data_IF_503013475591
#
_entry.id   IF_503013475591
#
_cell.length_a   1.000
_cell.length_b   1.000
_cell.length_c   1.000
_cell.angle_alpha   90.00
_cell.angle_beta   90.00
_cell.angle_gamma   90.00
#
_symmetry.space_group_name_H-M   'P 1'
#
loop_
_entity.id
_entity.type
_entity.pdbx_description
1 polymer ?
#
# COMPACT_ATOMS: atom_id res chain seq x y z
N UNK A 1 7.86 4.67 12.58
CA UNK A 1 6.20 4.52 12.23
C UNK A 1 5.26 4.75 12.81
N UNK A 2 4.27 5.70 12.37
CA UNK A 2 3.13 5.87 13.36
C UNK A 2 1.95 5.20 13.46
N UNK A 3 1.23 4.57 14.58
CA UNK A 3 0.45 3.53 14.43
C UNK A 3 -1.08 4.40 13.75
N UNK A 4 -1.15 4.60 12.39
CA UNK A 4 -2.09 5.72 11.52
C UNK A 4 -3.22 5.93 12.29
N UNK A 5 -3.18 6.84 12.01
CA UNK A 5 -4.71 8.18 12.42
C UNK A 5 -5.30 8.29 10.93
N UNK A 6 -6.63 7.50 10.65
CA UNK A 6 -7.06 7.99 9.76
C UNK A 6 -8.50 9.61 10.32
N UNK A 7 -8.12 10.53 9.01
CA UNK A 7 -9.18 11.47 9.27
C UNK A 7 -8.87 12.43 10.15
N UNK A 8 -9.34 13.78 10.64
CA UNK A 8 -9.09 14.52 10.62
C UNK A 8 -9.75 14.80 12.44
N UNK A 9 -9.85 13.43 12.57
CA UNK A 9 -11.31 13.51 14.19
C UNK A 9 -10.87 12.26 15.14
N UNK A 10 -9.40 11.74 14.64
CA UNK A 10 -9.15 10.90 16.27
C UNK A 10 -7.52 11.80 17.04
N UNK A 11 -8.06 11.70 18.21
CA UNK A 11 -7.50 12.32 18.61
C UNK A 11 -7.17 11.56 20.15
N UNK A 12 -6.08 10.99 20.62
CA UNK A 12 -5.95 10.75 22.11
C UNK A 12 -5.69 11.79 23.30
N UNK A 13 -6.48 11.39 24.22
CA UNK A 13 -7.28 11.87 25.48
C UNK A 13 -5.95 11.57 26.06
N UNK A 14 -4.72 12.10 26.29
CA UNK A 14 -3.46 11.86 27.63
C UNK A 14 -3.83 12.39 28.54
N UNK A 15 -4.27 13.05 28.89
CA UNK A 15 -4.97 13.38 30.33
C UNK A 15 -6.14 12.04 30.61
N UNK A 16 -6.74 11.88 29.69
CA UNK A 16 -7.63 10.48 30.34
C UNK A 16 -6.77 9.28 30.37
N UNK A 17 -5.88 9.26 30.56
CA UNK A 17 -4.94 8.17 30.58
C UNK A 17 -4.66 6.84 29.38
N UNK A 18 -5.64 7.49 28.33
CA UNK A 18 -5.21 6.60 27.17
C UNK A 18 -3.62 7.15 26.45
N UNK A 19 -3.30 5.36 26.01
CA UNK A 19 -2.15 5.52 25.15
C UNK A 19 -1.99 5.17 24.21
N UNK A 20 -1.15 5.41 23.81
CA UNK A 20 -0.82 5.65 21.87
C UNK A 20 0.14 4.02 21.70
N UNK A 21 0.33 3.66 21.29
CA UNK A 21 1.54 2.07 21.00
C UNK A 21 1.98 2.02 19.78
N UNK A 22 3.52 2.49 19.71
CA UNK A 22 4.05 2.43 18.61
C UNK A 22 4.82 0.64 18.80
N UNK A 23 5.01 0.52 17.35
CA UNK A 23 5.63 -0.71 16.56
C UNK A 23 6.89 -1.55 17.70
N UNK A 24 7.22 -0.14 18.44
CA UNK A 24 8.91 -0.48 19.08
C UNK A 24 8.21 -0.60 20.59
N UNK A 25 7.30 0.29 21.06
CA UNK A 25 6.61 -0.24 22.66
C UNK A 25 6.05 -1.49 22.40
N UNK A 26 5.07 -1.57 21.60
CA UNK A 26 4.25 -2.93 21.59
C UNK A 26 5.41 -3.94 21.23
N UNK A 27 6.25 -4.19 20.76
CA UNK A 27 7.73 -5.24 20.71
C UNK A 27 8.02 -5.27 21.82
N UNK A 28 8.64 -4.16 22.64
CA UNK A 28 9.51 -4.47 23.97
C UNK A 28 8.03 -5.13 25.07
N UNK A 29 6.67 -4.33 24.89
CA UNK A 29 6.19 -5.25 25.92
C UNK A 29 5.55 -6.40 25.52
N UNK A 30 5.45 -7.03 24.58
CA UNK A 30 5.78 -8.76 24.36
C UNK A 30 7.05 -9.18 23.98
N UNK A 31 7.74 -8.42 25.00
CA UNK A 31 9.13 -8.88 25.27
C UNK A 31 10.17 -9.25 24.41
N UNK A 32 10.37 -8.95 22.99
CA UNK A 32 10.92 -8.44 22.00
C UNK A 32 12.52 -7.60 22.59
N UNK A 33 13.22 -8.55 22.04
CA UNK A 33 14.90 -7.53 22.07
C UNK A 33 14.89 -6.53 20.85
N UNK A 34 14.99 -4.77 21.10
CA UNK A 34 15.08 -4.36 19.59
C UNK A 34 16.60 -3.72 19.71
N UNK A 35 17.42 -3.90 18.54
CA UNK A 35 18.37 -3.39 18.06
C UNK A 35 18.24 -1.99 18.41
N UNK A 36 19.62 -1.88 19.35
CA UNK A 36 19.47 -0.20 20.03
C UNK A 36 20.53 0.63 18.56
N UNK A 37 21.46 0.12 18.32
CA UNK A 37 22.40 0.39 17.56
C UNK A 37 21.27 1.08 16.35
N UNK A 38 20.38 0.13 15.60
CA UNK A 38 19.93 0.33 14.78
C UNK A 38 18.44 1.46 15.13
N UNK A 39 18.23 0.96 15.94
CA UNK A 39 17.29 2.59 16.44
C UNK A 39 17.69 4.03 16.97
N UNK A 40 18.64 4.22 17.24
CA UNK A 40 20.19 5.21 17.36
C UNK A 40 19.85 5.86 15.79
N UNK A 41 20.61 5.13 15.31
CA UNK A 41 20.92 5.55 13.45
C UNK A 41 19.61 5.98 13.18
N UNK A 42 17.93 5.22 13.18
CA UNK A 42 16.65 5.79 12.97
C UNK A 42 16.15 6.68 13.03
N UNK A 43 17.11 7.20 14.65
CA UNK A 43 15.77 8.18 15.16
C UNK A 43 17.23 9.76 15.56
N UNK A 44 18.31 9.49 14.71
CA UNK A 44 19.26 10.67 14.89
C UNK A 44 18.75 11.97 13.86
N UNK A 45 19.04 12.84 14.30
CA UNK A 45 18.91 14.62 13.51
C UNK A 45 19.31 14.18 11.94
N UNK A 46 20.48 13.11 11.90
CA UNK A 46 21.45 13.41 10.35
C UNK A 46 20.22 12.73 9.62
N UNK A 47 19.85 11.40 9.73
CA UNK A 47 19.35 10.56 9.37
C UNK A 47 17.55 11.44 9.17
N UNK A 48 16.52 10.98 10.08
CA UNK A 48 15.69 11.21 10.26
C UNK A 48 15.31 12.63 10.02
N UNK A 49 15.93 13.81 10.74
CA UNK A 49 16.06 14.92 9.96
C UNK A 49 16.18 15.45 8.61
N UNK A 50 16.64 14.52 8.06
CA UNK A 50 17.67 14.87 6.58
C UNK A 50 16.26 13.69 5.65
N UNK A 51 15.95 12.40 6.01
CA UNK A 51 15.38 11.70 4.62
C UNK A 51 13.92 11.55 5.33
N UNK A 52 13.86 11.51 6.70
CA UNK A 52 12.45 11.03 7.38
C UNK A 52 11.23 11.94 6.84
N UNK A 53 10.00 11.83 6.63
CA UNK A 53 8.92 12.43 6.44
C UNK A 53 8.49 13.33 7.71
N UNK A 54 8.23 14.66 7.54
CA UNK A 54 7.80 16.00 8.45
C UNK A 54 6.83 16.26 7.97
N UNK A 55 5.78 15.76 8.79
CA UNK A 55 4.46 16.18 9.14
C UNK A 55 3.77 15.48 7.93
N UNK A 56 2.26 15.44 8.55
CA UNK A 56 1.11 14.97 7.86
C UNK A 56 1.36 15.27 6.65
N UNK A 57 1.51 15.62 5.28
CA UNK A 57 1.09 16.46 4.20
C UNK A 57 -0.41 16.00 3.34
N UNK A 58 -0.74 17.28 2.88
CA UNK A 58 -1.58 16.93 1.91
C UNK A 58 -1.01 16.45 0.11
N UNK A 59 -1.35 15.34 0.03
CA UNK A 59 -0.92 14.93 -1.70
C UNK A 59 -1.17 15.55 -2.51
N UNK A 60 -2.65 16.86 -2.28
CA UNK A 60 -3.41 17.38 -2.90
C UNK A 60 -2.59 18.69 -2.95
N UNK A 61 -2.20 19.43 -4.48
CA UNK A 61 -2.06 20.46 -4.72
C UNK A 61 -3.21 21.58 -4.96
N UNK A 62 -3.24 22.75 -4.62
CA UNK A 62 -4.10 23.66 -4.46
C UNK A 62 -4.97 23.16 -6.09
N UNK A 63 -6.56 23.22 -5.89
CA UNK A 63 -7.26 22.79 -7.02
C UNK A 63 -6.66 23.73 -8.37
N UNK A 64 -6.03 24.31 -8.47
CA UNK A 64 -5.53 24.52 -9.88
C UNK A 64 -3.57 24.69 -10.16
N UNK A 65 -3.04 24.07 -9.60
CA UNK A 65 -2.10 23.46 -9.85
C UNK A 65 -2.26 21.62 -10.13
N UNK A 66 -3.22 21.12 -10.07
CA UNK A 66 -3.25 19.75 -10.33
C UNK A 66 -3.13 19.25 -11.97
N UNK A 67 -3.43 20.34 -12.39
CA UNK A 67 -3.09 20.33 -13.98
C UNK A 67 -2.10 20.05 -14.24
N UNK A 68 -1.56 20.76 -13.60
CA UNK A 68 0.20 21.12 -14.26
C UNK A 68 1.41 20.62 -13.64
N UNK A 69 1.14 20.20 -12.53
CA UNK A 69 2.43 19.91 -11.74
C UNK A 69 1.33 18.29 -10.69
N UNK A 70 1.49 17.02 -11.06
CA UNK A 70 1.32 16.26 -10.38
C UNK A 70 2.38 16.32 -8.97
N UNK A 71 1.18 16.57 -7.75
CA UNK A 71 2.37 16.59 -6.56
C UNK A 71 2.95 15.39 -6.91
N UNK A 72 4.44 15.87 -5.86
CA UNK A 72 5.66 15.05 -5.66
C UNK A 72 5.11 14.41 -4.35
N UNK A 73 5.40 12.59 -4.40
CA UNK A 73 5.50 12.44 -2.73
C UNK A 73 6.91 11.63 -2.65
N UNK A 74 7.24 11.99 -1.50
CA UNK A 74 8.40 11.30 -0.55
C UNK A 74 8.16 10.47 -0.10
N UNK A 75 8.97 9.10 -0.55
CA UNK A 75 8.81 7.95 0.52
C UNK A 75 9.56 8.22 1.94
N UNK A 76 10.41 8.92 1.77
CA UNK A 76 11.00 9.29 3.44
C UNK A 76 12.16 8.00 3.51
N UNK A 77 12.85 7.53 2.73
CA UNK A 77 13.67 5.91 3.50
C UNK A 77 14.89 6.54 3.01
N UNK A 78 15.83 6.33 3.55
CA UNK A 78 17.43 6.73 3.57
C UNK A 78 17.95 5.73 2.69
N UNK A 79 19.55 6.17 2.63
CA UNK A 79 20.00 6.01 1.61
C UNK A 79 20.63 4.22 2.16
N UNK A 80 21.54 3.65 1.47
CA UNK A 80 22.07 2.36 2.00
C UNK A 80 23.18 2.77 2.80
N UNK A 81 23.64 4.23 2.19
CA UNK A 81 24.99 4.78 2.41
C UNK A 81 25.32 5.08 3.78
N UNK A 82 23.96 5.51 5.14
CA UNK A 82 24.32 6.24 6.00
C UNK A 82 24.13 4.48 7.12
N UNK A 83 24.12 3.12 6.40
CA UNK A 83 24.40 2.42 7.56
C UNK A 83 26.55 2.09 7.52
N UNK A 84 26.87 2.25 8.52
CA UNK A 84 27.83 2.17 8.98
C UNK A 84 28.30 0.52 8.70
N UNK A 85 29.47 0.04 8.93
CA UNK A 85 29.69 -1.71 9.37
C UNK A 85 29.52 -2.27 10.58
N UNK A 86 29.61 -1.71 11.65
CA UNK A 86 29.38 -1.03 13.09
C UNK A 86 27.75 -1.78 13.28
N UNK A 87 26.93 -0.69 12.62
CA UNK A 87 25.42 -1.10 12.92
C UNK A 87 24.82 -2.06 11.73
N UNK A 88 25.77 -2.82 11.13
CA UNK A 88 24.96 -3.42 9.97
C UNK A 88 25.05 -5.10 10.90
N UNK A 89 26.92 -5.06 11.42
CA UNK A 89 27.36 -5.95 12.35
C UNK A 89 26.50 -6.39 13.73
N UNK A 90 25.63 -4.97 13.86
CA UNK A 90 24.78 -5.59 15.42
C UNK A 90 23.50 -5.69 14.73
N UNK A 91 22.83 -6.06 13.49
CA UNK A 91 22.04 -6.63 12.73
C UNK A 91 22.35 -8.45 12.71
N UNK A 92 23.04 -8.65 13.07
CA UNK A 92 23.85 -10.42 12.53
C UNK A 92 23.30 -10.88 13.98
N UNK A 93 22.79 -12.14 13.12
CA UNK A 93 21.93 -12.96 14.48
C UNK A 93 20.59 -12.86 15.08
N UNK A 94 20.28 -11.75 13.82
CA UNK A 94 18.87 -10.83 14.81
C UNK A 94 18.13 -11.17 13.55
N UNK A 95 16.36 -10.99 13.63
CA UNK A 95 15.36 -10.88 13.02
C UNK A 95 14.97 -9.45 12.32
N UNK A 96 15.19 -9.09 10.90
CA UNK A 96 14.73 -7.50 10.60
C UNK A 96 13.32 -7.45 10.39
N UNK A 97 13.21 -6.59 10.85
CA UNK A 97 11.43 -6.10 10.75
C UNK A 97 11.63 -5.08 9.73
N UNK A 98 11.12 -5.25 8.47
CA UNK A 98 11.30 -3.90 7.50
C UNK A 98 9.87 -3.79 7.35
N UNK A 99 10.17 -1.98 8.06
CA UNK A 99 8.80 -1.29 7.67
C UNK A 99 8.24 -0.52 6.82
N UNK A 100 7.19 -1.28 5.70
CA UNK A 100 7.13 -0.10 4.44
C UNK A 100 5.55 0.54 5.04
N UNK A 101 5.62 1.64 4.60
CA UNK A 101 4.56 2.44 4.94
C UNK A 101 4.23 3.77 3.54
N UNK A 102 2.78 4.26 3.56
CA UNK A 102 2.39 5.20 2.77
C UNK A 102 1.63 5.55 3.40
N UNK A 103 1.75 6.99 3.89
CA UNK A 103 0.50 7.76 3.96
C UNK A 103 -0.95 7.71 3.09
N UNK A 104 -1.90 7.50 3.96
CA UNK A 104 -3.31 8.29 3.35
C UNK A 104 -4.28 8.69 4.59
N UNK A 105 -4.77 9.22 3.86
CA UNK A 105 -6.05 10.40 4.29
C UNK A 105 -6.91 10.58 3.17
N UNK A 106 -7.83 11.15 4.39
CA UNK A 106 -8.83 12.16 3.90
C UNK A 106 -8.47 13.61 2.54
N UNK A 107 -8.81 13.29 1.21
CA UNK A 107 -8.22 14.62 0.56
C UNK A 107 -6.77 14.24 -0.04
N UNK A 108 -6.30 13.15 0.22
CA UNK A 108 -4.56 12.64 0.31
C UNK A 108 -4.62 11.18 -1.30
N UNK A 109 -5.07 11.68 -1.74
CA UNK A 109 -4.99 10.37 -3.09
C UNK A 109 -3.37 10.48 -3.54
N UNK A 110 -3.50 9.18 -4.18
CA UNK A 110 -2.13 8.86 -5.00
C UNK A 110 -2.25 8.98 -6.25
N UNK A 111 -1.99 10.07 -6.91
CA UNK A 111 -2.03 10.32 -8.35
C UNK A 111 -1.19 8.98 -9.15
N UNK A 112 -1.65 8.69 -10.13
CA UNK A 112 -0.94 7.38 -10.82
C UNK A 112 0.69 8.23 -11.36
N UNK A 113 0.30 9.32 -11.79
CA UNK A 113 1.10 10.57 -12.42
C UNK A 113 2.20 11.14 -11.50
N UNK A 114 2.15 11.00 -9.98
CA UNK A 114 3.02 11.78 -9.39
C UNK A 114 4.46 11.08 -9.69
N UNK A 115 5.51 11.55 -8.37
CA UNK A 115 6.56 11.67 -9.29
C UNK A 115 7.60 11.84 -7.91
N UNK A 116 8.54 11.32 -7.52
CA UNK A 116 9.16 11.14 -6.44
C UNK A 116 9.79 12.71 -6.35
N UNK A 117 9.45 13.13 -4.95
CA UNK A 117 10.27 14.28 -4.55
C UNK A 117 11.15 14.55 -3.85
N UNK A 118 11.88 13.28 -3.67
CA UNK A 118 13.57 12.98 -3.52
C UNK A 118 14.46 12.63 -5.03
N UNK A 119 14.94 13.50 -5.58
CA UNK A 119 16.10 12.53 -6.91
C UNK A 119 16.93 11.34 -5.81
N UNK A 120 17.18 11.66 -4.64
CA UNK A 120 18.39 10.27 -4.05
C UNK A 120 17.57 9.19 -3.92
N UNK A 121 15.71 9.42 -3.76
CA UNK A 121 15.36 8.07 -3.49
C UNK A 121 13.87 8.14 -4.27
N UNK A 122 14.58 7.35 -5.73
CA UNK A 122 13.35 7.10 -6.89
C UNK A 122 12.42 6.14 -6.86
N UNK A 123 11.06 6.19 -7.36
CA UNK A 123 10.15 5.13 -7.62
C UNK A 123 9.46 4.95 -8.99
N UNK A 124 9.26 3.55 -9.37
CA UNK A 124 8.61 4.15 -10.75
C UNK A 124 7.09 4.45 -10.56
N UNK A 125 6.38 4.21 -9.22
CA UNK A 125 4.88 4.81 -8.77
C UNK A 125 5.15 4.92 -7.92
N UNK A 126 3.67 5.62 -7.19
CA UNK A 126 3.92 6.36 -5.87
C UNK A 126 3.68 4.70 -5.18
N UNK A 127 3.00 3.59 -5.00
CA UNK A 127 2.63 2.79 -4.46
C UNK A 127 3.40 1.78 -4.55
N UNK A 128 4.91 1.69 -6.00
CA UNK A 128 5.89 1.01 -5.93
C UNK A 128 7.14 1.18 -4.42
N UNK A 129 7.69 0.29 -4.29
CA UNK A 129 9.09 0.53 -3.86
C UNK A 129 10.16 1.75 -3.73
N UNK A 130 10.25 2.12 -3.26
CA UNK A 130 11.63 3.31 -3.63
C UNK A 130 13.02 2.49 -3.78
N UNK A 131 13.87 3.29 -4.41
CA UNK A 131 15.18 2.61 -4.77
C UNK A 131 15.79 2.55 -2.98
N UNK A 132 15.70 3.36 -2.23
CA UNK A 132 16.44 3.19 -0.87
C UNK A 132 15.28 1.78 -0.26
N UNK A 133 14.08 1.53 -0.47
CA UNK A 133 13.29 0.75 0.32
C UNK A 133 13.77 -0.42 -0.37
N UNK A 134 13.87 -0.88 -1.76
CA UNK A 134 14.85 -1.38 -1.94
C UNK A 134 15.85 -2.50 -1.22
N UNK A 135 16.90 -1.33 -1.36
CA UNK A 135 18.43 -1.76 -1.12
C UNK A 135 18.10 -1.57 0.23
N UNK A 136 17.40 -1.50 1.01
CA UNK A 136 17.55 -1.38 2.70
C UNK A 136 17.21 -3.01 2.67
N UNK A 137 15.99 -2.86 2.14
CA UNK A 137 15.45 -5.18 1.88
C UNK A 137 16.42 -5.89 1.89
N UNK A 138 17.59 -5.30 0.65
CA UNK A 138 18.78 -6.24 0.17
C UNK A 138 19.91 -6.26 1.38
N UNK A 139 19.89 -5.20 1.96
CA UNK A 139 20.79 -5.21 3.60
C UNK A 139 20.06 -5.90 4.37
N UNK A 140 18.93 -5.55 4.59
CA UNK A 140 18.25 -6.47 6.00
C UNK A 140 18.39 -8.24 5.63
N UNK A 141 18.29 -8.40 4.38
CA UNK A 141 18.46 -10.12 3.97
C UNK A 141 19.86 -10.31 3.95
N UNK A 142 21.01 -9.64 3.92
CA UNK A 142 22.47 -9.69 4.31
C UNK A 142 22.87 -10.03 5.70
N UNK A 143 22.53 -8.94 6.56
CA UNK A 143 22.57 -9.04 7.56
C UNK A 143 21.77 -9.17 9.19
N UNK A 144 20.66 -10.27 8.64
CA UNK A 144 19.92 -10.46 9.37
C UNK A 144 19.21 -12.43 9.04
N UNK A 145 19.12 -12.91 10.08
CA UNK A 145 18.65 -14.55 9.87
C UNK A 145 17.21 -14.00 9.06
N UNK A 146 16.62 -13.58 9.01
CA UNK A 146 15.31 -13.77 8.38
C UNK A 146 14.59 -12.16 8.49
N UNK A 147 14.08 -12.07 7.23
CA UNK A 147 13.12 -11.01 7.41
C UNK A 147 11.60 -11.08 7.35
N UNK A 148 11.44 -10.32 7.64
CA UNK A 148 9.97 -9.59 8.08
C UNK A 148 9.27 -8.27 7.38
N UNK A 149 8.73 -8.45 6.39
CA UNK A 149 8.17 -7.17 5.96
C UNK A 149 7.05 -6.94 6.47
N UNK A 150 6.85 -5.32 7.03
CA UNK A 150 5.52 -5.37 7.97
C UNK A 150 5.05 -4.37 6.83
N UNK A 151 3.95 -4.03 6.48
CA UNK A 151 3.22 -3.21 5.84
C UNK A 151 2.02 -2.55 6.40
N UNK A 152 2.46 -1.15 6.93
CA UNK A 152 1.77 -0.23 7.51
C UNK A 152 1.49 0.95 6.76
N UNK A 153 0.17 0.36 5.69
CA UNK A 153 -0.58 1.40 5.15
C UNK A 153 -1.95 0.87 4.71
N UNK A 154 -3.04 2.01 4.02
CA UNK A 154 -4.20 1.14 3.80
C UNK A 154 -3.92 1.05 1.98
N UNK A 155 -3.03 1.22 1.37
CA UNK A 155 -2.87 1.37 -0.11
C UNK A 155 -2.16 0.18 0.01
N UNK A 156 -2.76 -0.50 -1.46
CA UNK A 156 -2.19 -2.08 -1.80
C UNK A 156 -0.96 -1.67 -2.37
N UNK A 157 0.15 -1.44 -1.79
CA UNK A 157 1.94 -1.10 -2.19
C UNK A 157 2.38 -2.53 -3.38
N UNK A 158 2.84 -2.08 -4.27
CA UNK A 158 3.66 -2.86 -5.45
C UNK A 158 4.77 -3.94 -4.53
N UNK A 159 3.78 -5.39 -4.40
CA UNK A 159 5.53 -6.00 -3.53
C UNK A 159 5.41 -7.60 -4.69
N UNK A 160 4.99 -7.50 -5.64
CA UNK A 160 5.21 -8.62 -6.33
C UNK A 160 6.83 -9.12 -6.27
N UNK A 161 7.73 -7.90 -6.16
CA UNK A 161 9.31 -9.01 -6.19
C UNK A 161 9.53 -9.48 -4.88
N UNK A 162 9.09 -9.40 -4.16
CA UNK A 162 8.67 -9.59 -2.76
C UNK A 162 8.27 -10.74 -2.44
N UNK A 163 7.43 -11.65 -3.08
CA UNK A 163 6.57 -12.47 -2.74
C UNK A 163 6.53 -14.01 -3.07
N UNK A 164 8.18 -13.61 -3.80
CA UNK A 164 8.55 -15.24 -4.50
C UNK A 164 10.13 -15.16 -4.24
N UNK A 165 10.33 -13.82 -3.55
CA UNK A 165 11.41 -13.87 -2.49
C UNK A 165 12.07 -14.82 -1.20
N UNK A 166 12.76 -15.63 -1.33
CA UNK A 166 13.37 -16.67 -0.50
C UNK A 166 13.75 -16.10 0.50
N UNK A 167 14.59 -15.06 0.61
CA UNK A 167 15.12 -13.82 1.52
C UNK A 167 14.15 -13.37 2.50
N UNK A 168 13.09 -13.74 1.90
CA UNK A 168 11.96 -12.93 2.33
C UNK A 168 10.74 -13.75 3.50
N UNK A 169 11.14 -13.89 4.87
CA UNK A 169 10.20 -14.91 5.63
C UNK A 169 8.78 -14.99 6.07
N UNK A 170 8.46 -13.69 5.94
CA UNK A 170 6.68 -13.75 5.84
C UNK A 170 6.44 -11.90 5.94
N UNK A 171 5.42 -11.56 4.80
CA UNK A 171 4.99 -10.56 4.95
C UNK A 171 3.60 -10.48 5.53
N UNK A 172 3.50 -8.83 6.69
CA UNK A 172 2.38 -8.97 6.90
C UNK A 172 1.59 -7.57 7.32
N UNK A 173 0.41 -7.46 6.69
CA UNK A 173 -0.26 -6.44 6.31
C UNK A 173 -1.08 -5.90 7.76
N UNK A 174 -0.25 -4.68 8.58
CA UNK A 174 -1.00 -4.17 9.08
C UNK A 174 -2.10 -3.23 9.44
N UNK A 175 -2.02 -2.50 8.35
CA UNK A 175 -2.86 -1.46 7.71
C UNK A 175 -2.75 -0.48 8.28
N UNK A 176 -3.65 0.36 9.32
CA UNK A 176 -3.36 1.56 9.86
C UNK A 176 -4.06 1.45 11.31
N UNK A 177 -3.34 0.75 12.31
CA UNK A 177 -3.72 -0.05 13.37
C UNK A 177 -4.03 0.77 14.51
N UNK A 178 -4.00 1.69 14.65
CA UNK A 178 -4.36 3.46 15.33
C UNK A 178 -3.69 2.95 16.81
N UNK A 179 -4.61 3.42 17.19
CA UNK A 179 -3.76 3.66 19.11
C UNK A 179 -3.16 2.83 19.53
N UNK A 180 -3.82 1.29 19.55
CA UNK A 180 -3.25 -0.05 20.24
C UNK A 180 -3.05 -0.94 19.30
N UNK A 181 -3.65 -0.88 18.05
CA UNK A 181 -3.31 -1.87 17.41
C UNK A 181 -1.68 -2.97 16.90
N UNK A 182 -1.36 -2.07 17.36
CA UNK A 182 0.03 -2.69 16.79
C UNK A 182 0.37 -3.55 18.35
N UNK A 183 -0.19 -3.49 19.23
CA UNK A 183 -0.02 -4.80 20.20
C UNK A 183 -0.78 -6.38 19.56
N UNK A 184 -1.97 -6.14 18.70
CA UNK A 184 -1.78 -7.11 18.13
C UNK A 184 -0.91 -7.36 17.12
N UNK A 185 -0.53 -6.92 15.95
CA UNK A 185 0.76 -7.21 15.44
C UNK A 185 1.37 -7.51 16.15
N UNK A 186 1.86 -7.24 17.31
CA UNK A 186 3.07 -7.70 18.72
C UNK A 186 2.73 -9.43 18.33
N UNK A 187 1.49 -9.35 18.86
CA UNK A 187 0.82 -11.39 19.65
C UNK A 187 1.21 -11.93 18.26
N UNK A 188 0.84 -11.34 17.01
CA UNK A 188 0.95 -12.07 16.01
C UNK A 188 2.24 -12.32 15.58
N UNK A 189 3.35 -11.22 15.95
CA UNK A 189 4.49 -11.61 15.39
C UNK A 189 5.26 -12.89 16.51
N UNK A 190 4.77 -12.37 17.46
CA UNK A 190 5.17 -13.72 18.85
C UNK A 190 4.80 -14.88 18.90
N UNK A 191 3.70 -15.22 17.97
CA UNK A 191 3.07 -16.24 17.81
C UNK A 191 1.77 -16.28 19.02
N UNK A 192 1.55 -15.37 19.69
CA UNK A 192 0.57 -15.58 20.86
C UNK A 192 -0.87 -15.97 20.38
N UNK A 193 -1.01 -14.93 18.68
CA UNK A 193 -2.29 -15.24 18.64
C UNK A 193 -1.98 -15.49 16.96
N UNK A 194 -2.56 -15.96 16.44
CA UNK A 194 -2.79 -16.96 15.19
C UNK A 194 -3.41 -15.95 14.33
N UNK A 195 -2.78 -15.30 13.39
CA UNK A 195 -4.03 -14.64 12.14
C UNK A 195 -4.82 -15.05 11.75
N UNK A 196 -6.67 -13.97 11.27
CA UNK A 196 -7.05 -15.29 10.72
C UNK A 196 -7.78 -14.28 9.57
N UNK A 197 -6.83 -12.71 9.43
CA UNK A 197 -7.10 -11.52 8.57
C UNK A 197 -6.96 -12.23 7.31
N UNK A 198 -7.78 -11.34 6.36
CA UNK A 198 -7.80 -11.34 4.79
C UNK A 198 -8.10 -9.85 4.25
N UNK A 199 -7.10 -9.81 3.44
CA UNK A 199 -7.07 -8.56 2.88
C UNK A 199 -8.39 -8.26 1.91
N UNK A 200 -9.21 -6.83 1.98
CA UNK A 200 -10.01 -6.49 0.87
C UNK A 200 -10.08 -6.19 -0.07
N UNK A 201 -8.67 -6.26 -0.70
CA UNK A 201 -8.43 -5.57 -1.98
C UNK A 201 -7.45 -7.14 -2.59
N UNK A 202 -7.20 -6.01 -4.14
CA UNK A 202 -6.43 -6.87 -4.87
C UNK A 202 -5.06 -6.19 -5.08
N UNK A 203 -4.00 -6.87 -4.51
CA UNK A 203 -2.23 -6.27 -4.87
C UNK A 203 -2.38 -6.46 -5.97
N UNK A 204 -1.82 -5.61 -6.67
CA UNK A 204 -1.77 -5.15 -8.08
C UNK A 204 0.11 -5.45 -8.67
N UNK A 205 0.20 -5.83 -9.40
CA UNK A 205 1.69 -6.24 -9.84
C UNK A 205 1.93 -5.04 -10.20
N UNK A 206 0.93 -4.02 -10.88
CA UNK A 206 0.83 -2.36 -11.47
C UNK A 206 -0.06 -1.92 -11.18
N UNK A 207 0.08 -0.76 -9.62
CA UNK A 207 -1.17 -0.32 -9.32
C UNK A 207 -2.24 0.74 -10.27
N UNK A 208 -1.11 1.02 -11.30
CA UNK A 208 -2.24 1.88 -12.32
C UNK A 208 -2.51 1.22 -13.69
N UNK A 209 -2.56 -0.17 -13.38
CA UNK A 209 -3.42 -1.10 -14.92
C UNK A 209 -4.72 -0.30 -14.62
N UNK A 210 -5.26 -1.01 -13.44
CA UNK A 210 -7.09 -0.69 -13.19
C UNK A 210 -7.39 0.36 -13.94
N UNK A 211 -8.67 0.17 -14.82
CA UNK A 211 -9.52 1.10 -15.26
C UNK A 211 -9.63 2.24 -14.59
N UNK A 212 -9.95 2.21 -13.29
CA UNK A 212 -9.64 3.29 -12.10
C UNK A 212 -8.76 4.01 -12.07
N UNK A 213 -8.17 3.35 -12.39
CA UNK A 213 -6.12 4.16 -12.15
C UNK A 213 -5.80 4.74 -13.42
N UNK A 214 -6.35 4.24 -14.57
CA UNK A 214 -6.47 4.94 -15.78
C UNK A 214 -6.67 5.84 -16.14
N UNK A 215 -8.22 5.96 -15.67
CA UNK A 215 -9.31 7.13 -16.04
C UNK A 215 -8.87 7.85 -14.32
N UNK A 216 -8.32 7.80 -13.69
CA UNK A 216 -8.20 8.83 -12.74
C UNK A 216 -7.08 10.20 -12.91
N UNK A 217 -7.61 11.41 -12.80
CA UNK A 217 -7.40 12.83 -12.98
C UNK A 217 -7.99 13.52 -12.74
N UNK A 218 -7.64 14.50 -13.05
CA UNK A 218 -8.65 16.04 -13.40
C UNK A 218 -8.69 16.00 -14.85
N UNK A 219 -9.44 15.71 -15.52
CA UNK A 219 -9.64 15.86 -17.17
C UNK A 219 -10.47 17.11 -17.11
N UNK A 220 -10.12 18.35 -18.43
CA UNK A 220 -11.07 19.34 -18.78
C UNK A 220 -11.86 18.71 -19.79
N UNK A 221 -12.93 18.50 -19.91
CA UNK A 221 -13.57 18.13 -20.54
C UNK A 221 -14.25 19.05 -21.86
N UNK A 222 -13.45 19.09 -22.95
CA UNK A 222 -13.35 20.32 -24.51
C UNK A 222 -15.06 20.13 -24.71
N UNK A 223 -15.86 18.77 -24.38
CA UNK A 223 -17.33 18.95 -25.08
C UNK A 223 -18.20 19.35 -24.13
N UNK A 224 -17.77 19.86 -22.73
CA UNK A 224 -18.60 20.51 -21.57
C UNK A 224 -19.51 21.73 -21.85
N UNK A 225 -21.01 21.64 -22.15
CA UNK A 225 -21.66 22.04 -22.86
C UNK A 225 -22.27 23.71 -22.03
N UNK A 226 -21.48 23.31 -20.13
CA UNK A 226 -21.98 24.30 -19.06
C UNK A 226 -20.88 25.00 -19.10
N UNK A 227 -19.17 24.61 -19.30
CA UNK A 227 -18.48 25.33 -19.24
C UNK A 227 -17.63 26.29 -20.09
N UNK A 228 -18.49 25.88 -21.54
CA UNK A 228 -18.53 26.94 -22.74
C UNK A 228 -17.40 26.16 -23.37
N UNK A 229 -16.85 26.84 -24.71
CA UNK A 229 -16.14 26.25 -25.62
C UNK A 229 -14.89 26.15 -25.17
N UNK A 230 -14.24 27.26 -24.76
CA UNK A 230 -13.01 27.84 -24.31
C UNK A 230 -12.80 27.56 -22.77
N UNK A 231 -13.13 26.85 -22.27
CA UNK A 231 -13.13 26.83 -20.69
C UNK A 231 -11.97 26.69 -20.03
N UNK A 232 -10.82 27.43 -20.02
CA UNK A 232 -10.15 27.66 -18.71
C UNK A 232 -10.58 27.27 -17.60
N UNK A 233 -10.36 26.50 -16.78
CA UNK A 233 -10.77 26.36 -15.45
C UNK A 233 -9.95 27.39 -14.40
N UNK A 234 -11.27 28.27 -14.10
CA UNK A 234 -10.91 29.63 -13.59
C UNK A 234 -11.67 29.08 -12.09
N UNK A 235 -11.15 29.60 -10.96
CA UNK A 235 -11.98 29.66 -9.70
C UNK A 235 -13.24 30.04 -9.18
N UNK A 236 -13.67 30.76 -11.02
CA UNK A 236 -15.41 31.05 -10.69
C UNK A 236 -16.08 29.96 -11.47
N UNK A 237 -15.34 29.20 -12.38
CA UNK A 237 -16.14 27.95 -13.28
C UNK A 237 -16.08 26.24 -12.40
N UNK A 238 -14.99 26.42 -11.75
CA UNK A 238 -14.70 25.50 -10.86
C UNK A 238 -16.45 24.41 -10.32
N UNK A 239 -17.48 25.04 -10.26
CA UNK A 239 -18.63 24.22 -10.44
C UNK A 239 -18.77 23.30 -11.94
N UNK A 240 -18.55 23.65 -13.21
CA UNK A 240 -18.61 23.13 -14.04
C UNK A 240 -18.00 22.22 -14.33
N UNK A 241 -17.53 20.94 -13.65
CA UNK A 241 -16.90 19.58 -13.46
C UNK A 241 -17.56 18.78 -13.37
N UNK A 242 -17.01 17.45 -14.40
CA UNK A 242 -17.94 15.99 -13.96
C UNK A 242 -17.01 15.41 -13.83
N UNK A 243 -17.28 14.13 -13.33
CA UNK A 243 -16.30 12.73 -13.51
C UNK A 243 -16.74 11.93 -14.29
N UNK A 244 -16.31 10.90 -15.11
CA UNK A 244 -16.68 10.20 -16.12
C UNK A 244 -16.18 8.74 -15.24
N UNK A 245 -17.09 8.07 -14.33
CA UNK A 245 -16.50 6.86 -13.69
C UNK A 245 -17.15 5.51 -15.40
N UNK A 246 -16.10 5.60 -15.97
CA UNK A 246 -15.65 4.68 -17.23
C UNK A 246 -15.59 3.24 -17.02
N UNK A 247 -15.41 2.74 -15.75
CA UNK A 247 -15.01 1.64 -15.23
C UNK A 247 -16.33 1.34 -14.97
N UNK A 248 -17.16 1.99 -14.58
CA UNK A 248 -18.58 1.41 -13.70
C UNK A 248 -18.52 0.78 -12.84
N UNK A 249 -18.70 -0.47 -12.15
CA UNK A 249 -18.77 -1.01 -11.54
C UNK A 249 -17.67 -2.03 -10.97
N UNK A 250 -16.69 -1.61 -12.16
CA UNK A 250 -15.20 -2.97 -12.03
C UNK A 250 -14.31 -1.82 -11.47
N UNK A 251 -14.33 -1.67 -10.51
CA UNK A 251 -13.62 -0.58 -9.52
C UNK A 251 -12.71 -1.77 -8.54
N UNK A 252 -11.69 -1.88 -8.44
CA UNK A 252 -10.61 -2.52 -7.97
C UNK A 252 -10.90 -4.08 -7.76
N UNK A 253 -10.93 -4.95 -6.96
CA UNK A 253 -10.77 -6.38 -6.90
C UNK A 253 -12.30 -6.60 -8.08
N UNK A 254 -13.24 -6.01 -7.82
CA UNK A 254 -13.91 -6.54 -8.71
C UNK A 254 -13.62 -6.52 -10.58
N UNK A 255 -12.86 -5.23 -11.04
CA UNK A 255 -12.49 -5.73 -12.24
C UNK A 255 -11.26 -6.56 -12.63
N UNK A 256 -10.23 -7.19 -11.60
CA UNK A 256 -9.54 -8.44 -11.75
C UNK A 256 -10.14 -9.46 -11.49
N UNK A 257 -11.29 -10.02 -10.73
CA UNK A 257 -11.48 -11.19 -10.62
C UNK A 257 -12.69 -11.46 -11.55
N UNK A 258 -13.56 -10.25 -12.07
CA UNK A 258 -14.13 -10.62 -13.32
C UNK A 258 -13.82 -10.53 -14.61
N UNK A 259 -12.64 -9.85 -14.75
CA UNK A 259 -11.37 -10.15 -15.83
C UNK A 259 -10.98 -11.20 -16.19
N UNK A 260 -10.53 -12.01 -14.54
CA UNK A 260 -10.23 -13.87 -14.90
C UNK A 260 -11.23 -14.65 -15.05
N UNK A 261 -12.46 -14.56 -14.30
CA UNK A 261 -13.13 -15.02 -15.10
C UNK A 261 -13.72 -15.41 -16.43
N UNK A 262 -13.92 -13.76 -16.98
CA UNK A 262 -14.06 -13.95 -18.65
C UNK A 262 -12.68 -14.36 -19.28
N UNK A 263 -11.75 -14.45 -18.65
CA UNK A 263 -10.62 -14.77 -19.52
C UNK A 263 -10.81 -16.73 -19.23
N UNK A 264 -11.02 -17.20 -18.42
CA UNK A 264 -11.24 -18.46 -18.06
C UNK A 264 -12.14 -19.07 -18.93
N UNK A 265 -13.78 -18.14 -19.14
CA UNK A 265 -14.70 -19.03 -20.10
C UNK A 265 -14.38 -17.93 -21.35
N UNK A 266 -13.10 -17.38 -21.99
CA UNK A 266 -12.91 -17.12 -23.40
C UNK A 266 -13.92 -16.47 -23.78
N UNK A 267 -14.31 -14.87 -22.41
CA UNK A 267 -15.33 -14.12 -22.76
C UNK A 267 -15.07 -12.65 -23.06
N UNK A 268 -15.91 -12.02 -23.60
CA UNK A 268 -15.13 -10.51 -23.52
C UNK A 268 -13.97 -10.05 -24.58
N UNK A 269 -13.16 -9.10 -24.06
CA UNK A 269 -11.71 -8.48 -25.01
C UNK A 269 -10.90 -9.14 -22.89
N UNK A 270 -10.73 -10.14 -22.60
CA UNK A 270 -10.03 -10.58 -20.97
C UNK A 270 -8.63 -10.53 -21.94
N UNK A 271 -8.34 -11.28 -23.18
CA UNK A 271 -6.99 -12.05 -23.36
C UNK A 271 -6.36 -10.47 -24.12
N UNK A 272 -6.78 -9.33 -23.96
CA UNK A 272 -6.44 -8.61 -24.62
C UNK A 272 -5.33 -7.66 -24.14
N UNK A 273 -3.80 -6.87 -24.82
CA UNK A 273 -3.12 -6.28 -24.41
C UNK A 273 -3.71 -4.99 -23.45
N UNK A 274 -4.79 -4.32 -23.30
CA UNK A 274 -5.44 -3.10 -22.68
C UNK A 274 -4.95 -3.24 -21.20
N UNK A 275 -4.82 -2.55 -20.66
CA UNK A 275 -4.69 -2.78 -19.20
C UNK A 275 -3.75 -3.77 -17.90
N UNK A 276 -2.76 -4.58 -19.13
CA UNK A 276 -1.70 -5.27 -18.91
C UNK A 276 -0.59 -4.69 -18.71
N UNK A 277 0.28 -4.96 -17.35
CA UNK A 277 1.52 -4.48 -16.94
C UNK A 277 2.56 -4.62 -17.76
N UNK A 278 2.43 -5.50 -18.44
CA UNK A 278 3.72 -6.01 -19.45
C UNK A 278 3.55 -5.57 -20.84
N UNK A 279 2.40 -5.42 -20.99
CA UNK A 279 2.04 -5.08 -22.70
C UNK A 279 1.61 -6.49 -23.55
N UNK A 280 1.77 -7.09 -22.97
CA UNK A 280 1.48 -9.06 -23.34
C UNK A 280 -0.28 -9.16 -23.49
N UNK A 281 -0.91 -10.31 -23.59
CA UNK A 281 -1.68 -10.24 -23.13
C UNK A 281 -2.08 -10.74 -22.01
N UNK A 282 -3.55 -10.14 -21.56
CA UNK A 282 -3.85 -9.62 -20.07
C UNK A 282 -3.45 -11.21 -19.73
N UNK A 283 -3.20 -11.27 -18.36
CA UNK A 283 -2.67 -12.78 -17.81
C UNK A 283 -3.18 -12.30 -16.69
N UNK A 284 -4.17 -13.11 -15.84
CA UNK A 284 -4.34 -12.90 -13.81
C UNK A 284 -3.10 -13.02 -13.48
N UNK A 285 -2.36 -14.30 -13.32
CA UNK A 285 -1.22 -14.67 -13.18
C UNK A 285 -0.10 -13.66 -12.96
N UNK A 286 0.12 -13.01 -13.77
CA UNK A 286 0.84 -11.82 -14.24
C UNK A 286 0.33 -10.70 -13.87
N UNK A 287 -0.73 -10.44 -13.40
CA UNK A 287 -0.88 -8.98 -13.08
C UNK A 287 -1.56 -8.67 -11.39
N UNK A 288 -1.46 -9.81 -10.89
CA UNK A 288 -2.26 -9.95 -9.34
C UNK A 288 -1.27 -10.63 -8.57
N UNK A 289 -0.68 -9.76 -7.35
CA UNK A 289 0.31 -10.48 -7.11
C UNK A 289 -0.29 -10.81 -5.09
N UNK A 290 -1.60 -10.48 -5.12
CA UNK A 290 -2.12 -11.21 -3.78
C UNK A 290 -3.89 -10.80 -4.24
N UNK A 291 -4.65 -12.06 -4.11
CA UNK A 291 -5.75 -11.37 -4.94
C UNK A 291 -6.84 -10.96 -3.71
N UNK A 292 -8.15 -10.69 -4.00
CA UNK A 292 -8.96 -10.34 -2.80
C UNK A 292 -9.21 -11.43 -2.51
N UNK A 293 -9.41 -11.17 -0.93
CA UNK A 293 -9.75 -12.08 0.71
C UNK A 293 -8.64 -13.49 0.73
N UNK A 294 -7.88 -12.42 -0.01
CA UNK A 294 -5.92 -13.84 0.48
C UNK A 294 -5.44 -13.63 2.15
N UNK A 295 -5.44 -14.35 2.65
CA UNK A 295 -4.88 -14.26 3.85
C UNK A 295 -4.35 -15.80 4.36
N UNK A 296 -3.15 -15.70 5.11
CA UNK A 296 -2.79 -16.58 5.75
C UNK A 296 -2.83 -17.21 7.15
N UNK A 297 -2.83 -18.13 7.85
CA UNK A 297 -3.29 -18.52 9.22
C UNK A 297 -1.82 -19.79 9.61
N UNK A 298 -1.69 -19.51 10.72
CA UNK A 298 -0.33 -20.33 11.55
C UNK A 298 -1.29 -21.93 11.23
N UNK A 299 -2.39 -22.25 10.91
CA UNK A 299 -3.36 -23.47 10.77
C UNK A 299 -3.50 -23.67 9.59
N UNK A 300 -3.98 -24.53 9.01
CA UNK A 300 -4.71 -24.97 7.17
C UNK A 300 -5.92 -25.10 7.63
N UNK A 301 -6.59 -24.78 6.99
CA UNK A 301 -8.60 -25.63 6.95
C UNK A 301 -8.87 -25.87 5.58
N UNK A 302 -9.54 -27.12 5.79
CA UNK A 302 -10.03 -27.11 4.34
C UNK A 302 -11.47 -27.33 4.22
N UNK A 303 -11.80 -26.63 2.66
CA UNK A 303 -13.28 -26.38 2.89
C UNK A 303 -13.68 -27.12 1.21
N UNK A 304 -14.73 -28.25 1.75
CA UNK A 304 -15.34 -29.09 0.62
C UNK A 304 -16.90 -28.20 -0.08
N UNK A 305 -17.49 -27.50 -0.97
CA UNK A 305 -18.36 -27.59 -1.27
C UNK A 305 -19.56 -29.19 -1.50
N UNK A 306 -20.20 -29.09 -0.79
CA UNK A 306 -20.67 -30.46 -0.74
C UNK A 306 -21.74 -30.43 -2.02
N UNK A 307 -22.50 -29.66 -1.81
CA UNK A 307 -24.00 -29.92 -3.29
C UNK A 307 -23.85 -28.17 -3.36
N UNK A 308 -24.62 -27.71 -4.48
CA UNK A 308 -24.88 -26.31 -4.43
C UNK A 308 -26.83 -26.71 -5.06
N UNK A 309 -27.52 -26.26 -4.40
CA UNK A 309 -29.04 -26.32 -4.98
C UNK A 309 -29.25 -24.70 -5.95
N UNK A 310 -29.81 -24.59 -7.24
CA UNK A 310 -30.01 -23.52 -7.62
C UNK A 310 -31.35 -23.53 -8.49
N UNK A 311 -32.41 -23.04 -7.94
CA UNK A 311 -33.59 -22.49 -8.23
C UNK A 311 -34.02 -21.47 -9.17
N UNK A 312 -34.47 -21.72 -10.33
CA UNK A 312 -34.31 -20.13 -10.76
C UNK A 312 -35.78 -19.69 -11.03
N UNK A 313 -35.43 -18.05 -10.17
CA UNK A 313 -36.29 -17.64 -9.86
C UNK A 313 -36.34 -18.01 -8.19
N UNK A 314 -35.50 -18.57 -7.70
CA UNK A 314 -36.01 -19.01 -6.10
C UNK A 314 -34.62 -18.48 -5.37
N UNK A 315 -34.30 -18.91 -4.10
CA UNK A 315 -32.96 -18.65 -3.30
C UNK A 315 -31.84 -19.96 -3.58
N UNK A 316 -30.70 -19.81 -3.99
CA UNK A 316 -29.81 -20.40 -4.07
C UNK A 316 -29.55 -20.75 -2.92
N UNK A 317 -29.30 -22.24 -2.83
CA UNK A 317 -28.65 -22.95 -1.01
C UNK A 317 -26.97 -23.67 -1.37
N UNK A 318 -26.41 -23.43 -0.37
CA UNK A 318 -25.24 -24.25 -0.72
C UNK A 318 -24.64 -24.82 1.08
#
# INVERSE_FOLDING_TARGET
TLGGMIGSSVSIDAEAGQKQYDIQTALTEKGFSLNQDMLDLYSSEDVNGTYGRKGGHSLQPSFGTMYENPAAYKVGEAPESIYTDDVLKSADDTVALVVISRDSSEASDYNPNMTSADEADSYERPLALSDNEKAMIELAKEHSTKVVVLLNTNNPVEIDDLKNDEGIGAIVWAGEPGANGFLGVADVLSGEVNPSGHIADTYAVNSTSAPAMVNYGVYLYTNNSQAGSDAVLTEENKADWYLVESEGIYTGYKYYETRYEDEILGQGNADTTEGSSDGAAWDYANEVSYPFGYGLSYTTFEQKLESVDVQVGGTATA
#
